data_IF_486468695708
#
_entry.id   IF_486468695708
#
_cell.length_a   1.000
_cell.length_b   1.000
_cell.length_c   1.000
_cell.angle_alpha   90.00
_cell.angle_beta   90.00
_cell.angle_gamma   90.00
#
_symmetry.space_group_name_H-M   'P 1'
#
loop_
_entity.id
_entity.type
_entity.pdbx_description
1 polymer ?
#
# COMPACT_ATOMS: atom_id res chain seq x y z
N UNK A 1 5.62 0.69 -12.47
CA UNK A 1 4.71 0.71 -11.79
C UNK A 1 4.33 1.53 -10.59
N UNK A 2 5.06 0.97 -9.48
CA UNK A 2 5.01 1.27 -7.86
C UNK A 2 6.52 2.84 -7.94
N UNK A 3 7.29 2.59 -8.62
CA UNK A 3 8.52 3.57 -8.67
C UNK A 3 8.50 4.63 -9.63
N UNK A 4 7.31 4.44 -10.21
CA UNK A 4 7.04 5.63 -10.81
C UNK A 4 5.61 6.52 -10.29
N UNK A 5 5.11 6.24 -9.82
CA UNK A 5 4.31 6.47 -9.08
C UNK A 5 4.72 7.44 -7.74
N UNK A 6 3.95 8.55 -7.68
CA UNK A 6 4.65 9.32 -5.84
C UNK A 6 4.70 8.77 -4.84
N UNK A 7 3.91 7.76 -4.69
CA UNK A 7 3.66 6.82 -3.62
C UNK A 7 3.42 5.66 -4.08
N UNK A 8 4.09 4.85 -3.51
CA UNK A 8 3.67 3.16 -4.19
C UNK A 8 3.48 2.25 -2.86
N UNK A 9 1.86 1.88 -2.77
CA UNK A 9 1.43 1.12 -1.74
C UNK A 9 1.36 -0.40 -1.77
N UNK A 10 2.25 -1.54 -1.36
CA UNK A 10 2.01 -2.84 -1.05
C UNK A 10 0.78 -3.40 -0.33
N UNK A 11 0.35 -4.23 -0.59
CA UNK A 11 -0.45 -5.21 0.69
C UNK A 11 0.46 -6.28 1.32
N UNK A 12 -0.37 -6.23 2.59
CA UNK A 12 0.31 -7.29 3.09
C UNK A 12 1.04 -8.70 2.85
N UNK A 13 -0.17 -9.39 1.76
CA UNK A 13 0.30 -10.51 1.33
C UNK A 13 0.93 -10.30 0.27
N UNK A 14 1.42 -8.88 -0.69
CA UNK A 14 2.26 -8.69 -1.57
C UNK A 14 3.41 -9.20 -1.17
N UNK A 15 3.81 -9.80 -2.79
CA UNK A 15 5.56 -10.34 -2.84
C UNK A 15 6.64 -9.52 -2.43
N UNK A 16 7.67 -10.39 -1.77
CA UNK A 16 8.69 -9.32 -0.76
C UNK A 16 9.45 -8.30 -1.86
N UNK A 17 9.57 -8.35 -3.12
CA UNK A 17 10.19 -7.83 -3.79
C UNK A 17 9.19 -6.58 -4.01
N UNK A 18 7.76 -6.48 -4.09
CA UNK A 18 6.60 -5.40 -4.78
C UNK A 18 6.81 -4.54 -3.09
N UNK A 19 6.97 -5.32 -1.99
CA UNK A 19 7.40 -4.68 -0.66
C UNK A 19 8.15 -3.60 -0.52
N UNK A 20 9.51 -4.32 -1.12
CA UNK A 20 10.47 -3.89 -0.97
C UNK A 20 10.42 -2.72 -2.07
N UNK A 21 9.61 -2.36 -3.14
CA UNK A 21 9.78 -1.60 -3.78
C UNK A 21 9.01 -0.81 -3.91
N UNK A 22 8.22 -0.55 -2.84
CA UNK A 22 6.79 0.38 -2.03
C UNK A 22 7.11 1.09 -0.79
N UNK A 23 6.63 2.35 -0.68
CA UNK A 23 6.86 3.46 -0.14
C UNK A 23 6.56 2.74 1.49
N UNK A 24 4.30 2.37 1.29
CA UNK A 24 3.95 1.61 2.39
C UNK A 24 3.47 0.69 2.36
N UNK A 25 3.29 -0.28 2.96
CA UNK A 25 2.59 -1.51 3.25
C UNK A 25 1.69 -1.56 4.06
N UNK A 26 0.74 -1.87 3.51
CA UNK A 26 -0.35 -1.93 3.70
C UNK A 26 -0.96 -3.12 4.95
N UNK A 27 -2.08 -3.54 5.27
CA UNK A 27 -2.77 -4.52 6.05
C UNK A 27 -3.15 -5.53 4.98
N UNK A 28 -3.66 -6.82 5.10
CA UNK A 28 -3.80 -7.41 3.24
C UNK A 28 -5.16 -6.49 3.31
N UNK A 29 -5.47 -7.60 2.11
CA UNK A 29 -6.65 -7.18 1.21
C UNK A 29 -7.72 -7.67 1.82
N UNK A 30 -8.05 -8.41 2.69
CA UNK A 30 -8.99 -9.38 3.73
C UNK A 30 -9.21 -8.23 4.90
N UNK A 31 -8.21 -7.16 5.10
CA UNK A 31 -8.56 -6.30 6.54
C UNK A 31 -8.53 -4.90 5.50
N UNK A 32 -9.10 -4.51 4.64
CA UNK A 32 -9.53 -3.33 3.93
C UNK A 32 -8.25 -2.88 3.75
N UNK A 33 -7.12 -3.16 3.69
CA UNK A 33 -5.59 -2.21 3.41
C UNK A 33 -5.86 -1.52 2.82
N UNK A 34 -6.25 -1.38 1.54
CA UNK A 34 -6.46 -0.15 0.57
C UNK A 34 -7.38 1.03 1.27
N UNK A 35 -8.46 0.97 1.90
CA UNK A 35 -8.76 1.66 3.04
C UNK A 35 -8.29 2.52 3.69
N UNK A 36 -7.36 1.59 4.80
CA UNK A 36 -6.26 1.76 5.41
C UNK A 36 -5.06 2.55 5.02
N UNK A 37 -4.81 2.50 3.78
CA UNK A 37 -3.89 3.12 2.91
C UNK A 37 -4.33 4.64 2.46
N UNK A 38 -5.74 4.88 2.01
CA UNK A 38 -5.86 5.99 1.68
C UNK A 38 -6.28 6.64 3.24
N UNK A 39 -7.00 6.64 4.07
CA UNK A 39 -6.85 6.99 5.50
C UNK A 39 -5.12 7.66 5.95
N UNK A 40 -4.59 6.44 5.74
CA UNK A 40 -2.94 7.11 6.13
C UNK A 40 -2.33 8.10 5.41
N UNK A 41 -2.98 8.25 4.30
CA UNK A 41 -2.29 9.75 3.22
C UNK A 41 -3.44 10.70 3.50
N UNK A 42 -4.61 10.41 3.94
CA UNK A 42 -5.10 11.61 4.34
C UNK A 42 -6.33 11.75 2.88
N UNK A 43 -6.59 10.86 2.17
CA UNK A 43 -7.07 10.94 0.98
C UNK A 43 -9.20 10.55 1.20
N UNK A 44 -9.04 10.04 2.51
CA UNK A 44 -9.99 9.55 2.91
C UNK A 44 -10.68 10.02 4.39
N UNK A 45 -11.33 9.60 4.84
CA UNK A 45 -12.20 9.54 6.47
C UNK A 45 -12.30 8.30 6.69
#
# INVERSE_FOLDING_TARGET
MLRHAAVGVAMGQARDEVKAAADYVTAPVDEDGISLALKHFGIIE
#
